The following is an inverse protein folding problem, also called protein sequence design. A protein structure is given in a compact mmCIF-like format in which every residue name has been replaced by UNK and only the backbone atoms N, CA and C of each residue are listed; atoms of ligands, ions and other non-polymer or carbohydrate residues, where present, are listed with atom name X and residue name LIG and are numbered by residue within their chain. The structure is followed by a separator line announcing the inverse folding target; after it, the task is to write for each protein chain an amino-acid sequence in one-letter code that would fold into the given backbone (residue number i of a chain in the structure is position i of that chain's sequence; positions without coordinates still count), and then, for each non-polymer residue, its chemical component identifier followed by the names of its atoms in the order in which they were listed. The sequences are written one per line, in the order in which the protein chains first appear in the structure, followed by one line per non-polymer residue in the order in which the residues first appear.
data_IF_078444866641
#
_entry.id   IF_078444866641
#
_cell.length_a   1.000
_cell.length_b   1.000
_cell.length_c   1.000
_cell.angle_alpha   90.00
_cell.angle_beta   90.00
_cell.angle_gamma   90.00
#
_symmetry.space_group_name_H-M   'P 1'
#
loop_
_entity.id
_entity.type
_entity.pdbx_description
1 polymer ?
#
# COMPACT_ATOMS: atom_id res chain seq x y z
N UNK A 1 -10.61 5.84 26.25
CA UNK A 1 -10.70 5.56 24.71
C UNK A 1 -8.67 4.83 24.30
N UNK A 2 -8.97 3.67 24.64
CA UNK A 2 -7.68 2.49 23.82
C UNK A 2 -7.78 2.67 22.98
N UNK A 3 -6.68 3.24 22.01
CA UNK A 3 -6.31 3.00 20.99
C UNK A 3 -5.36 2.03 20.88
N UNK A 4 -6.01 0.61 20.60
CA UNK A 4 -4.90 -0.43 20.45
C UNK A 4 -3.67 -0.02 19.22
N UNK A 5 -2.79 0.51 19.75
CA UNK A 5 -2.38 0.93 18.46
C UNK A 5 -1.38 -0.40 17.79
N UNK A 6 -2.09 -0.33 16.08
CA UNK A 6 -2.22 -1.49 14.66
C UNK A 6 -0.65 -2.43 15.62
N UNK A 7 -0.71 -3.12 15.90
CA UNK A 7 0.48 -3.94 15.90
C UNK A 7 0.38 -5.02 14.66
N UNK A 8 1.61 -4.56 13.82
CA UNK A 8 1.96 -5.25 12.31
C UNK A 8 2.08 -4.51 11.11
N UNK A 9 2.91 -4.92 9.69
CA UNK A 9 2.48 -4.34 8.36
C UNK A 9 1.84 -3.85 7.98
N UNK A 10 1.43 -2.14 7.93
CA UNK A 10 0.90 -1.14 7.13
C UNK A 10 1.42 -0.94 5.81
N UNK A 11 0.58 -0.71 4.93
CA UNK A 11 0.56 -0.14 3.55
C UNK A 11 -0.36 0.97 3.49
N UNK A 12 0.62 2.02 3.30
CA UNK A 12 0.69 3.34 3.06
C UNK A 12 0.01 3.79 1.46
N UNK A 13 -1.03 3.85 0.92
CA UNK A 13 -1.45 4.39 -0.18
C UNK A 13 -2.13 5.38 -0.43
N UNK A 14 -2.23 5.52 -2.06
CA UNK A 14 -2.73 7.32 -2.76
C UNK A 14 -4.05 6.70 -2.72
N UNK A 15 -5.00 7.30 -2.03
CA UNK A 15 -6.00 7.80 -1.71
C UNK A 15 -6.83 8.43 -2.81
N UNK A 16 -6.44 9.25 -3.55
CA UNK A 16 -6.97 9.70 -4.65
C UNK A 16 -6.33 8.82 -6.51
N UNK A 17 -5.39 7.89 -6.35
CA UNK A 17 -5.32 6.74 -7.04
C UNK A 17 -5.83 6.02 -7.55
N UNK A 18 -6.84 6.02 -8.48
CA UNK A 18 -7.58 4.34 -8.94
C UNK A 18 -6.66 3.45 -8.88
N UNK A 19 -5.65 3.49 -9.66
CA UNK A 19 -5.27 1.91 -9.28
C UNK A 19 -4.57 1.49 -7.94
N UNK A 20 -3.92 2.71 -7.26
CA UNK A 20 -3.78 2.03 -5.66
C UNK A 20 -5.35 1.67 -5.05
N UNK A 21 -6.19 2.38 -5.26
CA UNK A 21 -7.40 1.93 -4.40
C UNK A 21 -7.87 0.49 -5.07
N UNK A 22 -7.72 0.08 -6.23
CA UNK A 22 -7.77 -1.07 -6.90
C UNK A 22 -7.03 -2.21 -6.28
N UNK A 23 -5.71 -1.97 -6.26
CA UNK A 23 -5.02 -2.68 -5.40
C UNK A 23 -4.78 -3.12 -3.82
N UNK A 24 -5.15 -1.93 -2.86
CA UNK A 24 -5.25 -2.34 -1.70
C UNK A 24 -6.96 -3.00 -2.14
N UNK A 25 -7.82 -2.57 -2.32
CA UNK A 25 -9.18 -3.47 -2.16
C UNK A 25 -8.81 -5.02 -3.07
N UNK A 26 -8.04 -5.26 -3.82
CA UNK A 26 -7.73 -6.84 -4.05
C UNK A 26 -6.81 -7.48 -2.59
N UNK A 27 -5.98 -6.58 -2.28
CA UNK A 27 -5.04 -7.16 -1.29
C UNK A 27 -6.02 -7.35 0.11
N UNK A 28 -7.33 -6.52 0.18
CA UNK A 28 -8.33 -6.94 1.57
C UNK A 28 -8.78 -8.10 1.26
N UNK A 29 -9.38 -8.25 0.42
CA UNK A 29 -10.04 -9.62 -0.16
C UNK A 29 -9.13 -10.96 -0.37
N UNK A 30 -7.94 -10.69 -0.19
CA UNK A 30 -7.16 -11.74 -0.72
C UNK A 30 -6.39 -11.77 1.17
N UNK A 31 -6.62 -10.86 1.85
CA UNK A 31 -5.97 -10.77 3.38
C UNK A 31 -7.18 -11.79 4.42
N UNK A 32 -7.40 -13.02 4.26
CA UNK A 32 -8.23 -13.57 5.10
C UNK A 32 -7.76 -13.65 6.33
N UNK A 33 -6.64 -13.61 6.71
CA UNK A 33 -5.60 -13.53 8.17
C UNK A 33 -5.95 -12.14 8.35
N UNK A 34 -5.82 -11.21 7.68
CA UNK A 34 -6.17 -9.62 8.27
C UNK A 34 -5.00 -9.64 8.93
N UNK A 35 -3.62 -9.84 8.32
CA UNK A 35 -1.89 -9.02 9.10
C UNK A 35 -1.71 -8.07 8.16
N UNK A 36 -2.37 -7.57 7.13
CA UNK A 36 -2.48 -5.84 6.27
C UNK A 36 -3.10 -5.23 7.10
N UNK A 37 -2.63 -4.13 7.59
CA UNK A 37 -3.48 -2.46 7.38
C UNK A 37 -2.94 -1.56 6.24
N UNK A 38 -4.09 -0.76 6.53
CA UNK A 38 -3.79 0.46 5.52
C UNK A 38 -3.71 1.45 5.66
N UNK A 39 -3.21 2.57 5.66
CA UNK A 39 -3.44 4.15 5.59
C UNK A 39 -3.59 4.83 4.38
N UNK A 40 -4.16 5.61 4.20
CA UNK A 40 -4.17 6.72 2.91
C UNK A 40 -3.06 7.69 3.28
N UNK A 41 -2.21 7.87 2.23
CA UNK A 41 -1.04 9.00 2.76
C UNK A 41 -1.58 10.17 2.73
N UNK A 42 -2.68 10.39 2.33
CA UNK A 42 -3.42 11.80 2.77
C UNK A 42 -4.01 11.73 3.94
N UNK A 43 -3.50 10.85 4.42
CA UNK A 43 -4.08 10.36 6.27
C UNK A 43 -2.75 11.14 7.41
N UNK A 44 -3.54 11.48 8.69
CA UNK A 44 -2.32 11.90 9.65
C UNK A 44 -0.75 11.07 10.18
N UNK A 45 -1.47 9.95 10.40
CA UNK A 45 -0.51 9.00 10.33
C UNK A 45 0.41 8.74 9.45
N UNK A 46 0.04 8.57 8.25
CA UNK A 46 0.97 8.43 6.89
C UNK A 46 2.04 9.89 7.29
N UNK A 47 1.45 10.88 6.81
CA UNK A 47 2.05 12.16 6.97
C UNK A 47 3.14 12.70 7.88
N UNK A 48 2.78 11.94 9.70
CA UNK A 48 3.37 11.79 10.38
C UNK A 48 4.65 11.30 9.77
N UNK A 49 4.27 9.70 9.58
CA UNK A 49 5.77 8.96 9.31
C UNK A 49 6.50 9.34 8.21
N UNK A 50 5.74 9.96 7.06
CA UNK A 50 6.63 10.23 6.18
C UNK A 50 7.42 11.73 6.06
N UNK A 51 7.01 12.45 7.10
CA UNK A 51 8.18 13.55 7.71
C UNK A 51 8.97 13.06 8.35
N UNK A 52 8.48 12.43 9.51
CA UNK A 52 10.01 12.24 10.32
C UNK A 52 10.84 11.05 9.45
N UNK A 53 10.94 10.81 7.98
CA UNK A 53 11.87 10.07 7.80
C UNK A 53 12.33 10.96 5.94
N UNK A 54 12.04 12.37 6.14
CA UNK A 54 11.92 13.10 4.91
C UNK A 54 11.78 11.92 3.68
N UNK A 55 10.89 11.53 3.57
CA UNK A 55 10.10 10.82 2.43
C UNK A 55 9.00 11.96 1.48
N UNK A 56 8.71 11.86 0.42
CA UNK A 56 7.69 12.72 -0.56
C UNK A 56 6.56 12.49 0.49
N UNK A 57 5.98 13.72 0.45
CA UNK A 57 4.55 13.76 1.26
C UNK A 57 2.83 13.69 0.04
N UNK A 58 3.41 14.48 -0.61
CA UNK A 58 2.34 14.20 -1.81
C UNK A 58 2.48 13.89 -3.63
N UNK A 59 3.40 13.66 -3.70
CA UNK A 59 3.89 12.76 -5.20
C UNK A 59 4.41 11.07 -4.68
N UNK A 60 3.61 10.23 -4.47
CA UNK A 60 3.70 8.94 -4.44
C UNK A 60 2.97 8.27 -5.81
N UNK A 61 3.88 7.71 -6.59
CA UNK A 61 3.43 7.01 -7.33
C UNK A 61 3.31 5.72 -7.31
N UNK A 62 3.15 5.07 -6.06
CA UNK A 62 3.06 3.85 -5.47
C UNK A 62 2.65 3.55 -4.19
N UNK A 63 2.59 2.38 -3.87
CA UNK A 63 2.35 1.90 -2.33
C UNK A 63 4.01 1.46 -1.38
N UNK A 64 3.76 2.08 -0.14
CA UNK A 64 4.95 2.05 0.75
C UNK A 64 4.53 0.93 1.65
N UNK A 65 5.20 0.16 2.08
CA UNK A 65 4.83 -1.12 2.83
C UNK A 65 5.83 -0.61 4.56
N UNK A 66 5.15 -0.31 5.82
CA UNK A 66 6.12 -0.35 6.57
C UNK A 66 5.59 -1.57 7.64
N UNK A 67 6.98 -2.44 7.58
CA UNK A 67 6.54 -3.70 8.37
C UNK A 67 6.61 -3.65 9.47
N UNK A 68 6.88 -3.04 10.35
CA UNK A 68 7.14 -3.03 11.78
C UNK A 68 6.47 -1.88 12.60
N UNK A 69 5.13 -1.43 12.15
CA UNK A 69 4.10 -0.31 12.92
C UNK A 69 3.76 -0.46 14.04
N UNK A 70 3.74 0.44 14.92
CA UNK A 70 4.39 2.14 14.98
C UNK A 70 5.83 1.69 15.24
N UNK A 71 6.48 1.44 15.86
CA UNK A 71 7.96 0.62 16.21
C UNK A 71 8.58 1.38 15.52
N UNK A 72 8.40 1.48 13.42
CA UNK A 72 9.05 2.47 12.46
C UNK A 72 10.76 2.47 12.61
N UNK A 73 11.38 0.76 13.27
CA UNK A 73 12.94 0.76 12.72
C UNK A 73 13.00 0.37 11.86
N UNK A 74 12.58 -0.32 11.12
CA UNK A 74 13.18 -0.89 9.47
C UNK A 74 12.42 0.28 8.55
N UNK A 75 13.46 0.13 7.50
CA UNK A 75 13.36 0.55 6.36
C UNK A 75 12.12 0.65 5.45
N UNK A 76 11.42 1.10 4.99
CA UNK A 76 10.32 0.76 4.56
C UNK A 76 10.04 0.27 2.97
N UNK A 77 9.35 -0.50 2.81
CA UNK A 77 9.33 -1.39 1.38
C UNK A 77 8.88 -0.51 0.41
N UNK A 78 9.17 0.13 -0.94
CA UNK A 78 8.56 1.11 -2.10
C UNK A 78 8.71 0.25 -2.99
N UNK A 79 7.82 0.81 -3.88
CA UNK A 79 7.05 0.21 -4.89
C UNK A 79 7.43 -1.65 -5.17
N UNK A 80 7.52 -2.10 -5.77
CA UNK A 80 7.44 -3.57 -6.13
C UNK A 80 7.84 -4.38 -4.90
N UNK A 81 8.43 -3.86 -3.77
CA UNK A 81 9.11 -4.80 -2.81
C UNK A 81 8.16 -4.43 -1.51
N UNK A 82 7.51 -3.52 -1.68
CA UNK A 82 6.49 -3.58 -1.05
C UNK A 82 4.97 -4.01 -1.28
N UNK A 83 5.16 -4.28 -2.46
CA UNK A 83 3.95 -4.89 -3.12
C UNK A 83 4.32 -6.84 -2.67
N UNK A 84 5.28 -6.76 -3.08
CA UNK A 84 5.79 -8.44 -2.97
C UNK A 84 5.89 -8.95 -1.71
N UNK A 85 6.23 -7.76 -0.58
CA UNK A 85 6.11 -8.10 0.67
C UNK A 85 4.58 -7.81 0.99
N UNK A 86 3.72 -7.08 0.72
CA UNK A 86 2.23 -7.54 0.53
C UNK A 86 1.76 -8.80 0.12
N UNK A 87 2.47 -9.15 -0.50
CA UNK A 87 1.65 -9.84 -1.35
C UNK A 87 1.85 -11.70 -0.69
N UNK A 88 3.17 -11.41 0.35
CA UNK A 88 3.94 -12.62 0.92
C UNK A 88 2.99 -12.67 2.45
N UNK A 89 2.54 -11.26 3.03
CA UNK A 89 1.56 -11.30 4.16
C UNK A 89 0.52 -11.69 3.99
N UNK A 90 -0.14 -11.56 2.69
CA UNK A 90 -1.62 -12.39 2.40
C UNK A 90 -1.23 -13.68 1.85
N UNK A 91 -0.33 -14.05 2.32
CA UNK A 91 -0.57 -15.85 1.75
C UNK A 91 -0.63 -16.58 0.44
N UNK A 92 0.12 -14.98 -0.46
CA UNK A 92 0.15 -15.34 -1.84
C UNK A 92 1.48 -15.30 -2.19
N UNK A 93 2.54 -15.95 -1.81
CA UNK A 93 4.03 -16.31 -1.78
C UNK A 93 3.82 -16.81 -3.46
N UNK A 94 3.22 -17.38 -4.53
CA UNK A 94 3.32 -17.36 -5.66
C UNK A 94 3.24 -16.43 -6.50
N UNK A 95 2.36 -15.20 -6.17
CA UNK A 95 2.47 -13.94 -6.88
C UNK A 95 3.67 -13.28 -6.95
N UNK A 96 3.90 -13.33 -5.37
CA UNK A 96 5.63 -12.68 -4.98
C UNK A 96 6.47 -12.92 -5.69
N UNK A 97 6.82 -14.54 -6.38
CA UNK A 97 8.04 -14.59 -6.54
C UNK A 97 7.72 -14.85 -8.17
N UNK A 98 6.58 -14.73 -8.64
CA UNK A 98 6.70 -14.38 -10.16
C UNK A 98 7.01 -12.95 -10.49
N UNK A 99 6.71 -11.92 -9.28
CA UNK A 99 7.04 -10.59 -9.59
C UNK A 99 8.49 -10.32 -8.75
N UNK A 100 8.94 -11.28 -8.44
CA UNK A 100 10.65 -11.40 -8.06
C UNK A 100 10.83 -12.21 -8.98
N UNK A 101 10.98 -12.77 -9.68
CA UNK A 101 11.43 -13.35 -10.76
C UNK A 101 11.51 -12.81 -11.84
N UNK A 102 10.63 -11.89 -11.98
CA UNK A 102 10.70 -11.31 -13.54
C UNK A 102 11.95 -10.06 -13.26
N UNK A 103 12.47 -9.46 -14.40
CA UNK A 103 13.61 -8.59 -14.38
C UNK A 103 13.30 -7.92 -14.07
N UNK A 104 14.36 -6.91 -13.68
CA UNK A 104 14.12 -5.40 -12.95
C UNK A 104 13.38 -4.89 -13.81
N UNK A 105 14.11 -5.12 -15.19
CA UNK A 105 13.66 -3.54 -16.17
C UNK A 105 12.15 -3.89 -16.47
N UNK A 106 11.64 -5.42 -16.26
CA UNK A 106 10.10 -5.49 -16.94
C UNK A 106 9.26 -4.70 -15.27
N UNK A 107 10.09 -4.48 -14.05
CA UNK A 107 9.16 -4.00 -12.74
C UNK A 107 9.93 -2.71 -13.32
N UNK A 108 10.25 -2.05 -13.60
CA UNK A 108 10.99 -1.30 -14.06
C UNK A 108 9.77 0.02 -14.90
N UNK A 109 10.13 -1.15 -15.86
CA UNK A 109 9.40 -0.46 -17.50
C UNK A 109 7.49 -0.66 -17.19
N UNK A 110 7.21 -1.51 -16.20
CA UNK A 110 5.96 -1.81 -15.84
C UNK A 110 5.59 -0.45 -14.33
N UNK A 111 6.54 -0.41 -13.84
CA UNK A 111 6.28 0.98 -12.90
C UNK A 111 6.39 2.06 -13.75
N UNK A 112 7.07 2.44 -15.09
CA UNK A 112 7.13 3.88 -15.52
C UNK A 112 5.72 3.94 -16.76
N UNK A 113 5.21 2.60 -17.41
CA UNK A 113 4.10 2.56 -17.83
C UNK A 113 2.85 2.62 -16.89
N UNK A 114 2.89 1.95 -15.53
CA UNK A 114 1.81 2.21 -14.47
C UNK A 114 1.75 3.89 -14.37
N UNK A 115 2.94 4.40 -13.99
CA UNK A 115 2.79 6.06 -13.69
C UNK A 115 1.84 6.84 -14.80
N UNK A 116 2.77 6.50 -16.15
CA UNK A 116 2.07 7.42 -17.54
C UNK A 116 0.97 7.19 -17.37
N UNK A 117 0.47 5.72 -17.75
CA UNK A 117 -0.85 5.43 -17.78
C UNK A 117 -1.73 5.78 -16.52
N UNK A 118 -1.85 5.60 -15.57
CA UNK A 118 -2.50 5.58 -14.49
C UNK A 118 -3.08 6.97 -14.23
N UNK A 119 -2.50 7.88 -15.01
CA UNK A 119 -3.76 9.50 -14.89
C UNK A 119 -4.65 8.86 -16.23
N UNK A 120 -4.16 8.67 -17.25
CA UNK A 120 -4.87 8.78 -18.00
C UNK A 120 -5.84 7.52 -18.47
N UNK A 121 -5.89 6.21 -17.92
CA UNK A 121 -6.55 5.32 -18.06
C UNK A 121 -7.51 4.93 -16.98
N UNK A 122 -7.13 5.29 -15.89
CA UNK A 122 -7.38 5.13 -13.78
C UNK A 122 -8.34 6.45 -13.69
N UNK A 123 -7.89 7.41 -14.09
CA UNK A 123 -8.15 9.01 -13.60
C UNK A 123 -8.13 9.11 -12.22
N UNK A 124 -8.58 10.39 -11.64
CA UNK A 124 -8.87 10.38 -10.21
C UNK A 124 -9.77 9.14 -9.67
N UNK A 125 -9.60 8.84 -8.46
CA UNK A 125 -10.43 7.69 -7.68
C UNK A 125 -11.67 8.72 -7.39
N UNK A 126 -13.26 8.60 -7.95
CA UNK A 126 -13.87 10.17 -7.43
C UNK A 126 -14.70 8.89 -6.43
N UNK A 127 -15.41 7.90 -6.22
CA UNK A 127 -15.99 7.12 -5.84
C UNK A 127 -15.78 6.71 -4.56
N UNK A 128 -16.68 6.52 -3.39
CA UNK A 128 -15.86 6.82 -2.02
C UNK A 128 -15.12 5.50 -1.76
N UNK A 129 -14.73 5.43 -1.15
CA UNK A 129 -13.26 3.65 -0.76
C UNK A 129 -13.93 3.33 0.32
N UNK A 130 -14.10 2.03 -0.21
CA UNK A 130 -14.69 0.68 1.06
C UNK A 130 -16.14 0.51 0.98
N UNK A 131 -16.59 -0.08 0.26
CA UNK A 131 -18.15 -0.46 -0.02
C UNK A 131 -18.70 -1.52 1.30
N UNK A 132 -17.78 -1.76 2.13
CA UNK A 132 -17.90 -3.04 3.27
C UNK A 132 -16.72 -2.81 4.42
N UNK A 133 -17.98 -2.54 5.57
CA UNK A 133 -17.87 -2.02 6.87
C UNK A 133 -16.83 -2.87 7.70
N UNK A 134 -16.87 -3.96 7.30
CA UNK A 134 -15.57 -5.32 7.67
C UNK A 134 -14.22 -4.52 7.69
N UNK A 135 -13.64 -3.84 6.60
CA UNK A 135 -12.86 -3.15 5.79
C UNK A 135 -11.50 -2.43 6.38
N UNK A 136 -13.32 -1.20 7.61
CA UNK A 136 -12.56 0.09 7.89
C UNK A 136 -11.91 -0.45 9.22
N UNK A 137 -12.00 -1.66 9.77
CA UNK A 137 -11.03 -1.92 11.18
C UNK A 137 -9.85 -2.08 10.64
N UNK A 138 -9.75 -2.34 9.15
CA UNK A 138 -7.77 -2.65 8.83
C UNK A 138 -7.42 -1.61 8.15
N UNK A 139 -8.37 -0.27 8.21
CA UNK A 139 -7.78 1.26 8.49
C UNK A 139 -6.99 1.79 9.61
N UNK A 140 -5.91 2.44 9.79
CA UNK A 140 -5.57 2.86 10.72
C UNK A 140 -6.04 4.35 11.58
N UNK A 141 -6.76 4.85 10.49
CA UNK A 141 -7.46 6.77 10.37
C UNK A 141 -8.40 6.28 9.75
#
# INVERSE_FOLDING_TARGET
MTTTSPTGPVLLFDGECGLCNRVVRRLLALDRAGQLRFAPLQGPSAQAYLRARGLPTADFSTLVLVPDWPANAAAPLLRTDGVIAALRAVGRPGWASLLAVSPRFVRDAGYKFVARVRSAVFGPWRTCPLPRSEWTARFID
#
